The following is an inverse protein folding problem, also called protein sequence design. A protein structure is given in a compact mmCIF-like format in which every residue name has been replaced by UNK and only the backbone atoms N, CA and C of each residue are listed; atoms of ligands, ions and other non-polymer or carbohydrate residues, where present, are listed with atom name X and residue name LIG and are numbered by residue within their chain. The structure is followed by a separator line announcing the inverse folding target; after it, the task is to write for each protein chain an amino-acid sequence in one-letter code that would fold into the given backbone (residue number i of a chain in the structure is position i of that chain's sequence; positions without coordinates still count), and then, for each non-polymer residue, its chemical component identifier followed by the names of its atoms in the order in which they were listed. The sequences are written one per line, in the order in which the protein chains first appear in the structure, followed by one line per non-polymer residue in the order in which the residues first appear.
data_IF_311997808252
#
_entry.id   IF_311997808252
#
_cell.length_a   1.000
_cell.length_b   1.000
_cell.length_c   1.000
_cell.angle_alpha   90.00
_cell.angle_beta   90.00
_cell.angle_gamma   90.00
#
_symmetry.space_group_name_H-M   'P 1'
#
loop_
_entity.id
_entity.type
_entity.pdbx_description
1 polymer ?
#
# COMPACT_ATOMS: atom_id res chain seq x y z
N UNK A 1 -24.43 10.05 19.67
CA UNK A 1 -23.65 9.58 21.05
C UNK A 1 -23.44 7.85 21.17
N UNK A 2 -24.80 6.81 20.52
CA UNK A 2 -24.54 5.74 20.80
C UNK A 2 -23.41 4.67 20.01
N UNK A 3 -23.22 5.47 18.76
CA UNK A 3 -21.71 5.30 17.32
C UNK A 3 -20.73 5.19 18.51
N UNK A 4 -20.62 6.25 19.39
CA UNK A 4 -19.26 7.06 19.97
C UNK A 4 -19.46 6.15 21.43
N UNK A 5 -19.87 5.49 21.64
CA UNK A 5 -20.29 4.21 22.91
C UNK A 5 -19.26 2.85 22.18
N UNK A 6 -20.03 2.54 21.05
CA UNK A 6 -19.37 1.28 20.17
C UNK A 6 -17.92 1.50 19.85
N UNK A 7 -17.59 2.87 19.67
CA UNK A 7 -16.39 3.00 18.75
C UNK A 7 -15.83 3.20 20.18
N UNK A 8 -15.59 3.56 21.89
CA UNK A 8 -15.29 3.47 22.68
C UNK A 8 -15.44 1.62 23.99
N UNK A 9 -16.29 0.87 23.27
CA UNK A 9 -16.36 -0.41 23.76
C UNK A 9 -15.27 -1.08 23.11
N UNK A 10 -15.15 -0.63 21.69
CA UNK A 10 -14.15 -1.72 20.81
C UNK A 10 -12.46 -1.22 20.90
N UNK A 11 -12.25 -0.15 21.33
CA UNK A 11 -11.12 0.81 21.65
C UNK A 11 -10.66 -0.24 23.39
N UNK A 12 -11.96 -0.34 24.01
CA UNK A 12 -11.76 -0.54 25.72
C UNK A 12 -10.98 -2.05 25.98
N UNK A 13 -11.35 -2.91 24.68
CA UNK A 13 -10.99 -4.28 24.92
C UNK A 13 -9.54 -4.73 24.91
N UNK A 14 -8.86 -4.14 24.46
CA UNK A 14 -7.77 -4.25 23.99
C UNK A 14 -6.35 -3.77 24.93
N UNK A 15 -6.93 -3.37 26.23
CA UNK A 15 -5.77 -2.82 27.17
C UNK A 15 -5.85 -3.92 28.42
N UNK A 16 -6.24 -4.86 28.28
CA UNK A 16 -6.77 -5.47 29.82
C UNK A 16 -5.90 -6.91 29.79
N UNK A 17 -4.92 -7.40 29.03
CA UNK A 17 -4.02 -8.74 28.97
C UNK A 17 -2.37 -8.06 28.53
N UNK A 18 -1.77 -7.92 29.49
CA UNK A 18 -0.41 -8.40 29.60
C UNK A 18 0.12 -7.01 31.06
N UNK A 19 -0.01 -7.12 31.96
CA UNK A 19 0.58 -6.11 32.95
C UNK A 19 0.83 -6.97 34.81
N UNK A 20 1.02 -8.33 34.42
CA UNK A 20 1.71 -8.77 35.39
C UNK A 20 3.25 -8.98 35.23
N UNK A 21 4.00 -8.30 36.00
CA UNK A 21 5.18 -8.94 37.00
C UNK A 21 6.24 -8.28 36.52
N UNK A 22 6.60 -7.20 37.18
CA UNK A 22 7.95 -6.71 36.92
C UNK A 22 8.63 -5.87 38.32
N UNK A 23 8.83 -6.50 39.55
CA UNK A 23 9.32 -6.03 40.27
C UNK A 23 10.59 -5.48 40.53
N UNK A 24 11.39 -4.66 40.86
CA UNK A 24 12.37 -3.63 40.49
C UNK A 24 13.98 -3.93 41.11
N UNK A 25 15.05 -2.92 40.83
CA UNK A 25 16.27 -3.52 40.33
C UNK A 25 17.42 -4.02 41.39
N UNK A 26 18.15 -5.17 40.67
CA UNK A 26 19.61 -4.79 41.21
C UNK A 26 20.61 -4.44 40.30
N UNK A 27 21.52 -3.57 40.51
CA UNK A 27 23.05 -3.25 40.00
C UNK A 27 23.26 -3.95 40.96
N UNK A 28 24.93 -5.09 40.02
CA UNK A 28 26.19 -4.49 39.47
C UNK A 28 26.19 -5.75 38.76
N UNK A 29 26.71 -5.43 37.36
CA UNK A 29 28.27 -4.97 37.00
C UNK A 29 28.10 -4.76 35.18
N UNK A 30 28.93 -3.86 34.94
CA UNK A 30 29.31 -3.49 33.45
C UNK A 30 30.92 -3.71 33.47
N UNK A 31 31.53 -3.75 32.13
CA UNK A 31 31.58 -4.26 31.26
C UNK A 31 32.36 -5.52 30.34
N UNK A 32 32.10 -6.18 29.12
CA UNK A 32 33.01 -6.68 28.25
C UNK A 32 32.00 -6.22 26.89
N UNK A 33 32.73 -5.71 25.55
CA UNK A 33 32.34 -4.96 24.65
C UNK A 33 32.19 -6.30 23.45
N UNK A 34 31.46 -5.83 22.27
CA UNK A 34 31.83 -6.23 20.96
C UNK A 34 31.00 -8.09 20.73
N UNK A 35 30.18 -7.95 19.68
CA UNK A 35 29.68 -7.69 18.26
C UNK A 35 28.75 -8.86 17.74
N UNK A 36 27.32 -8.79 16.98
CA UNK A 36 26.48 -9.56 16.30
C UNK A 36 27.07 -9.94 15.08
N UNK A 37 26.88 -11.31 14.76
CA UNK A 37 26.26 -12.50 13.50
C UNK A 37 26.94 -12.11 11.88
N UNK A 38 27.09 -13.37 11.65
CA UNK A 38 27.02 -13.22 9.99
C UNK A 38 25.23 -14.01 9.39
N UNK A 39 25.10 -13.81 8.16
CA UNK A 39 23.92 -13.94 7.50
C UNK A 39 24.23 -14.25 5.98
N UNK A 40 23.98 -15.60 5.44
CA UNK A 40 24.64 -16.61 4.42
C UNK A 40 23.59 -16.65 3.05
N UNK A 41 23.73 -15.97 2.16
CA UNK A 41 22.97 -16.25 1.07
C UNK A 41 23.20 -17.05 0.32
N UNK A 42 22.20 -17.16 -0.34
CA UNK A 42 22.21 -18.99 -1.43
C UNK A 42 22.21 -18.48 -3.01
N UNK A 43 22.73 -18.89 -3.54
CA UNK A 43 23.12 -18.47 -5.16
C UNK A 43 22.68 -19.56 -6.10
N UNK A 44 22.09 -18.22 -7.39
CA UNK A 44 22.39 -19.02 -8.52
C UNK A 44 21.55 -18.01 -10.02
N UNK A 45 22.53 -17.96 -10.93
CA UNK A 45 22.62 -18.68 -12.28
C UNK A 45 23.62 -18.43 -13.48
N UNK A 46 24.11 -19.52 -14.23
CA UNK A 46 24.81 -19.25 -14.83
C UNK A 46 23.85 -19.17 -16.46
N UNK A 47 24.84 -18.90 -17.12
CA UNK A 47 25.01 -18.93 -18.69
C UNK A 47 25.60 -18.47 -19.60
N UNK A 48 26.91 -17.61 -20.09
CA UNK A 48 27.16 -17.09 -21.05
C UNK A 48 28.33 -18.03 -21.88
N UNK A 49 28.40 -19.04 -22.89
CA UNK A 49 29.61 -19.53 -23.52
C UNK A 49 30.39 -18.32 -24.06
N UNK A 50 31.49 -18.33 -24.19
CA UNK A 50 32.65 -18.01 -25.38
C UNK A 50 33.93 -18.72 -24.87
N UNK A 51 35.06 -19.60 -25.78
CA UNK A 51 36.17 -20.32 -25.22
C UNK A 51 37.28 -19.24 -25.93
N UNK A 52 38.09 -18.87 -25.13
CA UNK A 52 40.02 -18.90 -25.45
C UNK A 52 40.49 -18.54 -23.94
N UNK A 53 41.25 -19.65 -24.10
CA UNK A 53 42.48 -20.03 -22.98
C UNK A 53 43.66 -20.11 -23.92
N UNK A 54 45.09 -19.93 -23.71
CA UNK A 54 45.39 -19.94 -22.24
C UNK A 54 46.82 -18.74 -22.29
N UNK A 55 46.54 -18.12 -20.95
CA UNK A 55 47.92 -18.87 -19.54
C UNK A 55 48.30 -17.88 -19.69
N UNK A 56 49.22 -17.81 -18.02
CA UNK A 56 48.96 -17.10 -16.85
C UNK A 56 49.54 -15.69 -16.16
N UNK A 57 49.16 -15.38 -15.17
CA UNK A 57 50.03 -14.49 -14.19
C UNK A 57 49.23 -13.33 -14.48
N UNK A 58 49.16 -12.42 -13.13
CA UNK A 58 49.00 -11.20 -12.72
C UNK A 58 47.44 -10.40 -13.30
N UNK A 59 46.55 -11.13 -12.64
CA UNK A 59 45.18 -10.46 -12.78
C UNK A 59 45.20 -9.76 -11.35
N UNK A 60 45.42 -8.45 -11.72
CA UNK A 60 44.82 -7.61 -10.64
C UNK A 60 43.41 -7.11 -10.93
N UNK A 61 42.92 -7.56 -9.50
CA UNK A 61 41.43 -7.86 -9.40
C UNK A 61 40.92 -6.72 -9.47
N UNK A 62 39.99 -6.28 -10.83
CA UNK A 62 39.00 -5.17 -10.90
C UNK A 62 37.69 -5.16 -10.01
N UNK A 63 38.12 -3.88 -8.68
CA UNK A 63 37.06 -3.95 -7.66
C UNK A 63 35.74 -3.78 -8.80
N UNK A 64 34.76 -4.77 -8.24
CA UNK A 64 33.18 -4.08 -8.53
C UNK A 64 33.26 -2.83 -8.27
N UNK A 65 32.23 -2.16 -9.13
CA UNK A 65 32.16 -1.04 -9.06
C UNK A 65 30.24 -0.59 -8.43
N UNK A 66 30.50 -0.91 -7.15
CA UNK A 66 29.12 -0.35 -6.78
C UNK A 66 28.44 0.51 -6.68
N UNK A 67 28.10 0.37 -7.97
CA UNK A 67 26.64 1.49 -8.00
C UNK A 67 25.25 1.69 -7.26
N UNK A 68 25.24 1.44 -5.81
CA UNK A 68 24.45 1.45 -5.20
C UNK A 68 24.54 3.51 -5.18
N UNK A 69 23.11 3.84 -5.65
CA UNK A 69 23.31 5.21 -5.86
C UNK A 69 23.14 5.62 -4.35
N UNK A 70 24.25 6.98 -3.98
CA UNK A 70 24.31 7.09 -2.55
C UNK A 70 22.78 7.86 -1.62
N UNK A 71 23.14 6.98 -0.92
CA UNK A 71 21.28 7.52 -0.01
C UNK A 71 20.93 8.84 0.29
N UNK A 72 21.16 9.58 -0.04
CA UNK A 72 20.99 11.02 -0.18
C UNK A 72 20.05 11.06 -1.43
N UNK A 73 20.15 10.31 -2.82
CA UNK A 73 19.68 10.62 -3.64
C UNK A 73 18.29 9.87 -3.96
N UNK A 74 18.10 8.92 -3.04
CA UNK A 74 17.04 7.69 -2.95
C UNK A 74 15.85 8.41 -2.09
N UNK A 75 16.58 9.48 -1.23
CA UNK A 75 15.64 10.02 -0.58
C UNK A 75 15.25 11.29 -1.07
N UNK A 76 15.94 11.90 -1.71
CA UNK A 76 15.09 13.18 -2.47
C UNK A 76 13.96 12.89 -3.00
N UNK A 77 14.15 11.75 -4.03
CA UNK A 77 12.80 11.16 -5.02
C UNK A 77 11.99 10.99 -3.90
N UNK A 78 11.96 9.91 -2.59
CA UNK A 78 10.94 10.15 -2.20
C UNK A 78 10.10 10.84 -1.29
N UNK A 79 11.28 12.02 -1.41
CA UNK A 79 10.56 13.44 -0.77
C UNK A 79 10.01 14.08 -1.61
N UNK A 80 10.10 13.67 -2.94
CA UNK A 80 9.56 14.71 -4.33
C UNK A 80 7.97 14.36 -4.61
N UNK A 81 8.49 12.60 -4.52
CA UNK A 81 6.87 12.01 -4.61
C UNK A 81 6.03 11.79 -4.00
N UNK A 82 6.46 12.37 -2.24
CA UNK A 82 5.53 12.53 -1.18
C UNK A 82 5.01 14.44 -1.61
N UNK A 83 5.74 14.97 -1.84
CA UNK A 83 5.27 16.37 -1.85
C UNK A 83 4.23 16.53 -3.15
N UNK A 84 4.62 15.91 -4.75
CA UNK A 84 3.67 15.77 -5.47
C UNK A 84 2.68 15.20 -5.26
N UNK A 85 2.69 13.99 -4.66
CA UNK A 85 1.62 13.25 -4.37
C UNK A 85 0.33 13.72 -2.70
N UNK A 86 0.83 14.66 -2.46
CA UNK A 86 0.44 15.51 -1.29
C UNK A 86 -0.34 16.92 -1.93
N UNK A 87 0.70 17.47 -3.01
CA UNK A 87 0.07 18.44 -4.13
C UNK A 87 -0.99 18.10 -4.67
N UNK A 88 -1.14 17.08 -5.06
CA UNK A 88 -1.92 16.26 -6.27
C UNK A 88 -3.19 15.99 -4.80
N UNK A 89 -3.13 15.45 -3.87
CA UNK A 89 -4.03 14.95 -3.00
C UNK A 89 -5.02 16.45 -2.67
N UNK A 90 -4.16 17.61 -2.18
CA UNK A 90 -4.87 18.82 -1.91
C UNK A 90 -5.85 19.27 -2.90
N UNK A 91 -5.02 19.78 -4.41
CA UNK A 91 -5.87 20.09 -4.97
C UNK A 91 -6.91 19.74 -5.55
N UNK A 92 -6.71 17.80 -5.64
CA UNK A 92 -7.73 16.98 -5.84
C UNK A 92 -8.98 17.60 -4.86
N UNK A 93 -9.12 17.52 -3.76
CA UNK A 93 -9.99 17.81 -2.83
C UNK A 93 -10.74 19.20 -2.93
N UNK A 94 -10.24 20.07 -3.40
CA UNK A 94 -10.44 21.58 -3.67
C UNK A 94 -11.37 21.26 -5.08
N UNK A 95 -10.89 20.63 -6.19
CA UNK A 95 -11.69 20.34 -7.36
C UNK A 95 -12.93 19.46 -6.64
N UNK A 96 -12.96 18.43 -5.86
CA UNK A 96 -13.89 17.71 -5.03
C UNK A 96 -15.07 18.59 -4.79
N UNK A 97 -14.87 19.16 -3.73
CA UNK A 97 -15.29 20.42 -3.01
C UNK A 97 -16.04 21.44 -4.05
N UNK A 98 -15.32 22.15 -5.16
CA UNK A 98 -16.30 22.94 -6.28
C UNK A 98 -17.27 22.40 -7.18
N UNK A 99 -16.77 21.06 -7.60
CA UNK A 99 -17.76 19.81 -7.91
C UNK A 99 -19.04 19.92 -7.51
N UNK A 100 -18.90 19.16 -6.34
CA UNK A 100 -20.07 18.94 -5.49
C UNK A 100 -20.60 20.24 -5.27
N UNK A 101 -20.02 21.19 -4.74
CA UNK A 101 -21.03 22.77 -4.65
C UNK A 101 -22.07 22.98 -5.62
N UNK A 102 -21.43 22.67 -7.04
CA UNK A 102 -22.45 23.28 -8.14
C UNK A 102 -23.34 22.43 -8.49
N UNK A 103 -23.36 21.02 -8.00
CA UNK A 103 -24.94 20.23 -8.54
C UNK A 103 -25.92 21.02 -7.71
N UNK A 104 -27.17 20.73 -9.29
CA UNK A 104 -28.27 20.96 -8.68
C UNK A 104 -28.93 20.15 -7.71
N UNK A 105 -30.24 20.60 -6.24
CA UNK A 105 -30.55 19.51 -5.39
C UNK A 105 -30.90 17.88 -6.10
N UNK A 106 -31.50 18.46 -6.99
CA UNK A 106 -32.13 16.70 -8.08
C UNK A 106 -31.40 15.78 -8.04
N UNK A 107 -29.78 16.23 -8.05
CA UNK A 107 -29.24 15.34 -8.15
C UNK A 107 -28.10 14.63 -7.22
N UNK A 108 -28.72 15.32 -5.50
CA UNK A 108 -27.74 14.63 -4.66
C UNK A 108 -27.81 13.29 -4.28
N UNK A 109 -29.16 12.41 -4.77
CA UNK A 109 -29.20 11.45 -4.61
C UNK A 109 -28.34 10.47 -6.28
N UNK A 110 -28.50 10.84 -7.03
CA UNK A 110 -28.06 10.31 -8.03
C UNK A 110 -26.23 10.41 -8.11
N UNK A 111 -26.12 11.58 -7.52
CA UNK A 111 -24.63 12.17 -7.26
C UNK A 111 -24.04 10.87 -6.11
N UNK A 112 -24.65 11.12 -4.80
CA UNK A 112 -24.94 9.59 -3.64
C UNK A 112 -24.18 8.83 -4.33
N UNK A 113 -24.74 8.02 -5.12
CA UNK A 113 -25.08 6.59 -6.11
C UNK A 113 -23.31 6.89 -6.53
N UNK A 114 -23.13 7.76 -7.19
CA UNK A 114 -22.14 8.23 -8.50
C UNK A 114 -20.99 8.23 -7.86
N UNK A 115 -20.59 8.85 -6.49
CA UNK A 115 -19.71 8.38 -5.86
C UNK A 115 -19.53 7.50 -4.80
N UNK A 116 -20.53 6.41 -4.98
CA UNK A 116 -20.14 4.82 -4.80
C UNK A 116 -19.29 4.12 -5.47
N UNK A 117 -19.83 4.67 -7.05
CA UNK A 117 -19.72 4.00 -8.37
C UNK A 117 -17.71 4.76 -8.73
N UNK A 118 -17.32 5.21 -8.53
CA UNK A 118 -15.84 6.43 -8.37
C UNK A 118 -15.32 5.60 -7.44
N UNK A 119 -15.79 5.09 -6.46
CA UNK A 119 -15.01 4.43 -5.01
C UNK A 119 -14.40 2.62 -5.61
N UNK A 120 -15.30 2.90 -6.50
CA UNK A 120 -14.95 1.59 -7.60
C UNK A 120 -13.30 1.40 -7.55
N UNK A 121 -12.66 2.59 -8.25
CA UNK A 121 -10.72 2.30 -8.02
C UNK A 121 -10.31 1.18 -7.26
N UNK A 122 -10.72 1.20 -6.10
CA UNK A 122 -9.92 0.11 -4.87
C UNK A 122 -10.24 -1.80 -6.10
N UNK A 123 -10.39 -1.13 -7.07
CA UNK A 123 -10.62 -2.82 -8.00
C UNK A 123 -9.20 -2.81 -8.42
N UNK A 124 -7.93 -1.88 -8.98
CA UNK A 124 -6.77 -1.54 -8.67
C UNK A 124 -6.28 -1.68 -7.75
N UNK A 125 -6.06 -1.75 -6.56
CA UNK A 125 -5.82 -2.28 -5.27
C UNK A 125 -5.90 -3.37 -5.15
N UNK A 126 -6.93 -4.19 -5.34
CA UNK A 126 -7.19 -5.68 -5.40
C UNK A 126 -6.43 -6.27 -6.02
N UNK A 127 -5.90 -5.90 -7.69
CA UNK A 127 -5.58 -6.43 -8.50
C UNK A 127 -4.10 -6.22 -8.18
N UNK A 128 -3.45 -5.38 -7.66
CA UNK A 128 -2.02 -5.44 -6.96
C UNK A 128 -1.62 -6.14 -5.84
N UNK A 129 -2.58 -6.33 -4.56
CA UNK A 129 -2.73 -7.30 -3.75
C UNK A 129 -3.13 -9.13 -4.24
N UNK A 130 -3.50 -8.85 -5.09
CA UNK A 130 -3.45 -10.41 -5.43
C UNK A 130 -2.48 -11.05 -6.30
N UNK A 131 -1.65 -10.05 -6.95
CA UNK A 131 -0.35 -10.54 -7.24
C UNK A 131 0.59 -10.43 -6.39
N UNK A 132 0.83 -10.07 -5.24
CA UNK A 132 1.76 -9.74 -4.32
C UNK A 132 1.88 -11.22 -3.63
N UNK A 133 1.56 -11.77 -3.38
CA UNK A 133 2.01 -13.10 -2.09
C UNK A 133 1.60 -14.26 -2.79
N UNK A 134 2.80 -15.11 -2.88
CA UNK A 134 3.15 -16.77 -2.75
C UNK A 134 2.72 -17.96 -2.16
N UNK A 135 1.51 -17.65 -0.54
CA UNK A 135 0.80 -18.29 -0.01
C UNK A 135 -0.35 -18.13 -0.84
N UNK A 136 -0.88 -19.62 -0.77
CA UNK A 136 -2.22 -20.19 -0.98
C UNK A 136 -3.10 -19.04 -0.41
N UNK A 137 -3.42 -18.76 1.08
CA UNK A 137 -3.84 -17.61 1.69
C UNK A 137 -4.09 -16.49 1.53
N UNK A 138 -2.78 -15.95 0.73
CA UNK A 138 -2.81 -14.53 -0.11
C UNK A 138 -3.49 -14.66 -1.14
N UNK A 139 -3.19 -15.68 -2.30
CA UNK A 139 -4.21 -15.72 -3.47
C UNK A 139 -5.52 -15.62 -3.05
N UNK A 140 -6.21 -16.85 -1.99
CA UNK A 140 -7.57 -16.48 -1.75
C UNK A 140 -8.44 -15.45 -1.57
N UNK A 141 -7.21 -14.18 -0.15
CA UNK A 141 -7.68 -13.38 -0.02
C UNK A 141 -8.06 -12.24 -1.52
N UNK A 142 -6.91 -12.04 -2.02
CA UNK A 142 -6.35 -11.61 -3.11
C UNK A 142 -7.66 -12.03 -4.19
N UNK A 143 -8.17 -13.38 -4.44
CA UNK A 143 -9.88 -13.25 -5.21
C UNK A 143 -10.66 -12.60 -4.53
N UNK A 144 -10.92 -12.82 -3.29
CA UNK A 144 -12.17 -12.16 -2.51
C UNK A 144 -11.59 -10.49 -3.07
N UNK A 145 -10.74 -10.02 -2.59
CA UNK A 145 -10.54 -8.74 -2.94
C UNK A 145 -11.35 -8.16 -4.54
N UNK A 146 -10.72 -9.00 -5.32
CA UNK A 146 -11.18 -8.75 -6.65
C UNK A 146 -12.56 -9.09 -7.04
N UNK A 147 -12.95 -9.83 -6.48
CA UNK A 147 -14.84 -9.79 -6.29
C UNK A 147 -15.10 -8.94 -5.80
N UNK A 148 -14.60 -8.39 -4.26
CA UNK A 148 -15.51 -7.63 -3.77
C UNK A 148 -15.26 -5.93 -4.83
N UNK A 149 -14.54 -5.41 -5.07
CA UNK A 149 -13.96 -4.94 -5.76
C UNK A 149 -15.01 -4.87 -7.14
N UNK A 150 -15.00 -5.56 -7.36
CA UNK A 150 -15.76 -5.76 -9.04
C UNK A 150 -17.47 -6.02 -8.78
N UNK A 151 -17.51 -6.32 -7.52
CA UNK A 151 -18.70 -6.35 -7.10
C UNK A 151 -19.09 -4.82 -7.02
N UNK A 152 -18.38 -3.50 -6.06
CA UNK A 152 -18.38 -2.37 -5.75
C UNK A 152 -18.59 -1.33 -7.50
N UNK A 153 -17.45 -1.76 -8.17
CA UNK A 153 -17.50 -1.25 -9.75
C UNK A 153 -18.44 -1.51 -10.39
N UNK A 154 -19.09 -2.28 -10.83
CA UNK A 154 -20.64 -2.82 -11.35
C UNK A 154 -21.64 -2.24 -10.32
N UNK A 155 -22.15 -2.27 -9.23
CA UNK A 155 -23.23 -2.26 -8.68
C UNK A 155 -23.31 -0.82 -8.73
N UNK A 156 -22.18 -0.39 -8.40
CA UNK A 156 -22.26 1.45 -8.49
C UNK A 156 -22.49 1.97 -9.56
N UNK A 157 -21.87 1.39 -10.70
CA UNK A 157 -22.53 1.78 -12.05
C UNK A 157 -23.82 1.68 -12.52
N UNK A 158 -24.14 0.78 -12.21
CA UNK A 158 -25.74 -0.20 -12.81
C UNK A 158 -26.64 0.67 -11.69
N UNK A 159 -26.49 1.09 -10.45
CA UNK A 159 -27.55 1.74 -9.72
C UNK A 159 -27.56 3.12 -10.03
N UNK A 160 -26.28 4.02 -10.11
CA UNK A 160 -26.31 5.06 -10.91
C UNK A 160 -26.75 5.42 -12.22
N UNK A 161 -26.54 4.52 -13.05
CA UNK A 161 -27.36 4.31 -14.14
C UNK A 161 -28.63 4.46 -14.51
N UNK A 162 -29.48 3.52 -13.53
CA UNK A 162 -31.00 3.64 -13.31
C UNK A 162 -31.65 4.76 -12.75
N UNK A 163 -30.60 5.54 -11.95
CA UNK A 163 -31.15 6.47 -11.05
C UNK A 163 -30.96 7.62 -12.37
N UNK A 164 -30.07 7.56 -13.23
CA UNK A 164 -29.83 8.88 -14.37
C UNK A 164 -30.91 8.91 -15.45
N UNK A 165 -31.27 7.45 -16.14
CA UNK A 165 -32.38 7.03 -16.50
C UNK A 165 -33.93 7.66 -16.43
N UNK A 166 -34.38 7.95 -15.59
CA UNK A 166 -35.04 8.65 -14.79
C UNK A 166 -34.97 10.20 -15.33
N UNK A 167 -34.40 10.89 -15.53
CA UNK A 167 -34.22 12.10 -16.14
C UNK A 167 -34.40 11.76 -17.56
N UNK A 168 -34.48 11.00 -18.48
CA UNK A 168 -34.27 10.85 -19.67
C UNK A 168 -35.80 11.86 -20.29
N UNK A 169 -35.72 12.47 -21.22
CA UNK A 169 -37.38 12.46 -22.03
C UNK A 169 -38.04 11.36 -22.40
N UNK A 170 -39.23 11.19 -22.40
CA UNK A 170 -40.04 10.31 -22.67
C UNK A 170 -40.05 10.55 -24.09
N UNK A 171 -39.89 9.68 -24.87
CA UNK A 171 -40.01 9.91 -26.58
C UNK A 171 -40.84 8.55 -26.64
#
# INVERSE_FOLDING_TARGET
MKWLMLLLLILGSAASATAQDAAPPKTDEKPTAAEPAPEAEPAQATAEGEATTPDPAAETPAEPVDETPPSHEAKFTRYHALVASLTIFILAIFIGFELITKVPPTLHTPLMSGSNAISGISIVGALIAASAGDSWLAAFIGLIAVILATINVVGGYLVTHRMLEMFKPKR
#
